data_IF_572248672948
#
_entry.id   IF_572248672948
#
_cell.length_a   1.000
_cell.length_b   1.000
_cell.length_c   1.000
_cell.angle_alpha   90.00
_cell.angle_beta   90.00
_cell.angle_gamma   90.00
#
_symmetry.space_group_name_H-M   'P 1'
#
loop_
_entity.id
_entity.type
_entity.pdbx_description
1 polymer ?
#
# COMPACT_ATOMS: atom_id res chain seq x y z
N UNK A 1 -0.55 -22.31 0.32
CA UNK A 1 -0.69 -20.55 0.35
C UNK A 1 -2.03 -20.15 0.71
N UNK A 2 -2.63 -19.20 1.79
CA UNK A 2 -4.09 -19.04 1.81
C UNK A 2 -4.00 -17.51 1.46
N UNK A 3 -4.68 -17.42 0.53
CA UNK A 3 -4.81 -15.86 0.33
C UNK A 3 -5.28 -14.84 1.36
N UNK A 4 -5.95 -15.38 1.85
CA UNK A 4 -6.59 -14.88 3.30
C UNK A 4 -5.55 -14.16 4.23
N UNK A 5 -4.09 -14.86 4.08
CA UNK A 5 -2.82 -14.27 4.75
C UNK A 5 -2.73 -12.96 4.07
N UNK A 6 -2.91 -12.87 3.32
CA UNK A 6 -2.26 -11.40 2.31
C UNK A 6 -2.94 -10.10 2.75
N UNK A 7 -2.05 -9.24 2.81
CA UNK A 7 -2.71 -7.73 2.34
C UNK A 7 -2.56 -7.37 1.35
N UNK A 8 -3.34 -6.86 0.72
CA UNK A 8 -3.66 -6.00 -0.72
C UNK A 8 -3.80 -4.51 -0.22
N UNK A 9 -2.86 -3.97 -0.78
CA UNK A 9 -2.89 -2.61 -1.26
C UNK A 9 -2.52 -1.76 -2.49
N UNK A 10 -3.03 -0.82 -2.87
CA UNK A 10 -3.55 -0.27 -4.03
C UNK A 10 -3.23 1.30 -3.99
N UNK A 11 -1.42 1.39 -4.28
CA UNK A 11 -0.87 2.80 -3.98
C UNK A 11 -0.49 3.53 -4.80
N UNK A 12 -1.63 4.81 -4.90
CA UNK A 12 -1.54 5.48 -5.79
C UNK A 12 0.07 6.80 -5.75
N UNK A 13 1.06 6.10 -6.93
CA UNK A 13 2.09 7.06 -7.48
C UNK A 13 1.44 8.41 -7.74
N UNK A 14 2.12 9.79 -7.29
CA UNK A 14 2.46 11.01 -7.84
C UNK A 14 2.86 11.14 -8.97
N UNK A 15 2.94 12.05 -10.26
CA UNK A 15 3.21 12.12 -11.12
C UNK A 15 5.16 12.58 -10.87
N UNK A 16 5.52 12.30 -11.91
CA UNK A 16 6.70 12.32 -12.10
C UNK A 16 7.85 11.12 -11.39
N UNK A 17 7.10 10.44 -10.68
CA UNK A 17 7.64 9.47 -9.47
C UNK A 17 7.32 7.61 -10.32
N UNK A 18 7.98 6.95 -9.68
CA UNK A 18 7.70 5.58 -10.17
C UNK A 18 7.45 4.73 -9.03
N UNK A 19 6.63 3.63 -8.71
CA UNK A 19 6.76 2.53 -8.29
C UNK A 19 7.87 2.43 -7.46
N UNK A 20 8.92 1.60 -8.92
CA UNK A 20 10.43 1.52 -8.47
C UNK A 20 11.18 2.62 -7.89
N UNK A 21 11.20 3.93 -8.15
CA UNK A 21 11.68 4.60 -7.12
C UNK A 21 11.24 4.52 -5.78
N UNK A 22 9.95 4.72 -5.32
CA UNK A 22 9.30 4.55 -3.94
C UNK A 22 9.54 3.56 -3.47
N UNK A 23 9.09 2.38 -4.02
CA UNK A 23 8.67 1.19 -2.96
C UNK A 23 9.49 0.11 -3.99
N UNK A 24 10.90 -0.15 -4.25
CA UNK A 24 11.80 -0.86 -4.50
C UNK A 24 11.99 -1.30 -3.19
N UNK A 25 11.66 -3.28 -3.22
CA UNK A 25 11.59 -3.82 -2.03
C UNK A 25 13.07 -4.70 -2.12
N UNK A 26 13.65 -4.05 -3.41
CA UNK A 26 15.26 -4.91 -3.27
C UNK A 26 16.46 -3.85 -2.41
N UNK A 27 15.79 -2.14 -2.43
CA UNK A 27 15.71 -1.63 -1.21
C UNK A 27 15.82 -2.15 0.66
N UNK A 28 17.02 -2.95 1.39
CA UNK A 28 16.58 -3.30 2.98
C UNK A 28 15.65 -2.40 3.41
N UNK A 29 16.17 -1.14 3.29
CA UNK A 29 14.96 -0.04 4.51
C UNK A 29 13.57 -0.02 3.80
N UNK A 30 13.35 0.51 2.35
CA UNK A 30 11.98 0.37 1.75
C UNK A 30 11.31 -0.97 2.44
N UNK A 31 12.30 -2.19 2.38
CA UNK A 31 11.14 -3.20 2.50
C UNK A 31 10.99 -3.53 4.20
N UNK A 32 12.19 -2.90 4.62
CA UNK A 32 11.38 -3.12 6.05
C UNK A 32 10.15 -1.64 6.99
N UNK A 33 10.72 -0.57 5.52
CA UNK A 33 9.51 0.13 5.91
C UNK A 33 8.05 -0.37 5.57
N UNK A 34 8.20 -0.76 4.71
CA UNK A 34 6.61 -1.63 4.04
C UNK A 34 6.57 -2.40 5.06
N UNK A 35 6.84 -3.53 5.28
CA UNK A 35 6.31 -4.40 6.38
C UNK A 35 5.92 -3.81 7.18
N UNK A 36 6.82 -2.39 8.14
CA UNK A 36 5.87 -2.11 8.91
C UNK A 36 5.05 -1.43 9.30
N UNK A 37 4.57 -0.66 8.47
CA UNK A 37 3.95 0.13 7.30
C UNK A 37 2.71 -0.89 7.37
N UNK A 38 2.66 -2.06 6.48
CA UNK A 38 1.63 -3.24 6.12
C UNK A 38 1.22 -3.57 7.84
N UNK A 39 2.13 -3.79 8.80
CA UNK A 39 1.54 -4.26 9.87
C UNK A 39 1.22 -4.03 10.70
N UNK A 40 1.43 -2.04 10.28
CA UNK A 40 0.32 -0.97 11.40
C UNK A 40 -1.01 -1.03 11.26
N UNK A 41 -1.11 -1.20 9.41
CA UNK A 41 -1.89 -1.42 9.06
C UNK A 41 -3.33 -2.36 9.08
N UNK A 42 -2.87 -3.22 9.36
CA UNK A 42 -3.73 -4.57 9.85
C UNK A 42 -4.46 -4.23 10.88
N UNK A 43 -3.24 -4.46 12.12
CA UNK A 43 -3.66 -3.92 13.54
C UNK A 43 -5.08 -2.93 13.74
N UNK A 44 -4.60 -2.08 12.95
CA UNK A 44 -5.53 -0.76 13.18
C UNK A 44 -6.16 -0.56 11.29
N UNK A 45 -7.48 -0.86 10.99
CA UNK A 45 -7.63 -1.01 9.41
C UNK A 45 -8.67 0.09 8.93
N UNK A 46 -8.82 0.95 10.29
CA UNK A 46 -9.80 2.07 10.14
C UNK A 46 -9.00 3.31 10.19
N UNK A 47 -7.87 3.07 10.70
CA UNK A 47 -6.88 4.31 10.83
C UNK A 47 -6.13 4.74 9.79
N UNK A 48 -6.55 6.29 9.64
CA UNK A 48 -5.61 7.00 8.97
C UNK A 48 -4.44 7.51 9.43
N UNK A 49 -3.25 6.99 8.98
CA UNK A 49 -2.03 7.76 9.12
C UNK A 49 -1.06 7.33 8.10
N UNK A 50 0.12 8.42 7.91
CA UNK A 50 1.00 8.54 7.01
C UNK A 50 2.51 8.44 8.04
N UNK A 51 3.70 7.71 7.18
CA UNK A 51 4.83 7.72 7.61
C UNK A 51 5.95 8.31 5.92
N UNK A 52 6.69 8.82 5.97
CA UNK A 52 7.78 9.39 5.42
C UNK A 52 8.77 8.27 5.46
N UNK A 53 8.69 8.10 3.60
CA UNK A 53 10.02 7.04 2.78
C UNK A 53 10.74 7.29 3.10
N UNK A 54 11.58 6.22 3.12
CA UNK A 54 12.99 6.46 3.26
C UNK A 54 13.45 6.32 2.03
N UNK A 55 13.24 7.51 0.98
CA UNK A 55 13.76 7.51 0.13
C UNK A 55 14.35 8.96 0.08
N UNK A 56 15.86 8.83 -0.73
CA UNK A 56 16.83 10.03 -0.73
C UNK A 56 16.14 10.57 -1.88
N UNK A 57 15.22 12.01 -2.19
CA UNK A 57 15.03 12.56 -3.19
C UNK A 57 15.95 13.89 -2.81
N UNK A 58 16.78 13.75 -3.84
CA UNK A 58 17.69 15.06 -3.76
C UNK A 58 17.35 16.38 -4.08
N UNK A 59 15.98 16.41 -4.36
CA UNK A 59 14.81 17.43 -4.42
C UNK A 59 14.49 18.28 -2.63
N UNK A 60 14.58 17.85 -1.34
CA UNK A 60 14.28 17.92 -0.56
C UNK A 60 13.06 17.90 -0.14
N UNK A 61 12.28 17.59 -0.82
CA UNK A 61 10.65 17.07 -0.24
C UNK A 61 10.34 15.74 0.30
N UNK A 62 9.78 15.83 1.18
CA UNK A 62 10.13 14.31 1.83
C UNK A 62 8.67 14.01 1.69
N UNK A 63 8.53 12.85 0.85
CA UNK A 63 7.44 11.86 0.53
C UNK A 63 7.29 10.82 1.58
N UNK A 64 5.38 11.07 1.64
CA UNK A 64 4.91 9.88 3.06
C UNK A 64 4.16 9.06 2.32
N UNK A 65 3.80 8.03 2.46
CA UNK A 65 2.92 7.02 2.19
C UNK A 65 2.09 7.02 3.50
N UNK A 66 0.71 7.27 3.05
CA UNK A 66 -0.46 7.83 3.52
C UNK A 66 -1.52 6.58 3.24
N UNK A 67 -2.10 6.52 4.64
CA UNK A 67 -3.57 5.95 4.51
C UNK A 67 -4.64 6.98 3.76
N UNK A 68 -5.49 6.81 3.08
CA UNK A 68 -6.00 8.26 2.34
C UNK A 68 -7.71 8.20 3.12
N UNK A 69 -7.89 6.60 3.06
CA UNK A 69 -9.45 6.57 3.13
C UNK A 69 -9.62 5.55 4.19
N UNK A 70 -10.72 5.12 5.27
CA UNK A 70 -11.16 4.15 5.69
C UNK A 70 -11.78 2.85 4.98
N UNK A 71 -12.78 4.03 3.79
CA UNK A 71 -13.51 2.19 3.42
C UNK A 71 -12.36 1.80 2.53
N UNK A 72 -12.48 0.36 3.08
CA UNK A 72 -11.64 -0.97 2.24
C UNK A 72 -12.66 -1.01 0.93
N UNK A 73 -11.87 -0.58 -0.35
CA UNK A 73 -12.54 -1.02 -1.78
C UNK A 73 -12.09 -2.33 -1.78
N UNK A 74 -12.95 -3.18 -2.77
CA UNK A 74 -12.94 -4.42 -3.15
C UNK A 74 -12.43 -4.71 -4.34
N UNK A 75 -11.25 -5.20 -4.63
CA UNK A 75 -11.07 -5.46 -5.64
C UNK A 75 -11.28 -7.00 -6.27
N UNK A 76 -12.52 -7.79 -7.53
CA UNK A 76 -13.31 -8.70 -7.84
C UNK A 76 -11.87 -9.54 -7.82
N UNK A 77 -11.47 -10.82 -7.65
CA UNK A 77 -10.61 -11.83 -8.64
C UNK A 77 -11.60 -13.06 -8.99
N UNK A 78 -11.24 -13.91 -9.85
CA UNK A 78 -11.89 -15.42 -10.61
C UNK A 78 -11.07 -15.92 -9.72
N UNK A 79 -11.74 -16.98 -9.48
CA UNK A 79 -10.64 -18.25 -8.82
C UNK A 79 -11.56 -19.78 -8.86
N UNK A 80 -11.38 -20.86 -9.69
CA UNK A 80 -11.50 -21.72 -10.05
C UNK A 80 -11.68 -22.75 -8.46
N UNK A 81 -13.11 -23.26 -8.59
CA UNK A 81 -12.91 -23.99 -7.28
C UNK A 81 -12.79 -25.36 -7.10
N UNK A 82 -12.86 -26.72 -6.27
CA UNK A 82 -12.16 -27.61 -6.14
C UNK A 82 -13.04 -28.92 -7.51
N UNK A 83 -14.86 -28.11 -7.41
CA UNK A 83 -15.60 -28.65 -8.06
C UNK A 83 -15.75 -28.26 -9.80
N UNK A 84 -14.43 -27.75 -10.07
CA UNK A 84 -13.84 -27.04 -11.11
C UNK A 84 -15.08 -25.90 -12.01
N UNK A 85 -15.88 -25.46 -10.68
CA UNK A 85 -16.50 -24.32 -11.01
C UNK A 85 -15.78 -22.80 -11.21
N UNK A 86 -16.65 -21.82 -11.60
CA UNK A 86 -15.74 -20.68 -11.61
C UNK A 86 -16.69 -19.68 -10.14
N UNK A 87 -16.10 -18.92 -9.49
CA UNK A 87 -16.04 -18.02 -8.66
C UNK A 87 -15.40 -16.55 -8.80
N UNK A 88 -16.59 -16.14 -8.27
CA UNK A 88 -16.11 -14.61 -8.06
C UNK A 88 -15.65 -14.18 -7.10
N UNK A 89 -15.04 -13.38 -5.83
CA UNK A 89 -14.42 -13.51 -5.03
C UNK A 89 -14.02 -12.04 -4.64
N UNK A 90 -14.12 -10.90 -3.35
CA UNK A 90 -13.79 -10.06 -3.58
C UNK A 90 -12.39 -9.92 -2.48
N UNK A 91 -11.08 -9.17 -2.91
CA UNK A 91 -10.31 -9.04 -1.62
C UNK A 91 -10.45 -7.21 -0.77
N UNK A 92 -10.80 -7.67 0.13
CA UNK A 92 -10.14 -5.95 1.15
C UNK A 92 -9.11 -5.44 0.52
N UNK A 93 -8.94 -4.17 -0.04
CA UNK A 93 -8.11 -3.66 -0.60
C UNK A 93 -7.96 -2.62 0.10
N UNK A 94 -6.56 -1.88 0.67
CA UNK A 94 -6.52 -0.36 1.17
C UNK A 94 -6.03 0.55 0.26
N UNK A 95 -6.53 1.57 -0.13
CA UNK A 95 -6.30 2.73 -0.68
C UNK A 95 -4.91 3.32 0.02
N UNK A 96 -3.99 3.47 -0.37
CA UNK A 96 -2.53 4.45 0.03
C UNK A 96 -2.39 5.28 -1.44
N UNK A 97 -1.82 6.42 -0.49
CA UNK A 97 -1.29 7.23 -1.64
C UNK A 97 0.23 7.58 -1.09
N UNK A 98 0.92 8.32 -2.21
CA UNK A 98 2.64 8.52 -1.87
C UNK A 98 2.10 10.04 -1.78
N UNK A 99 2.10 11.29 -1.07
CA UNK A 99 2.44 12.42 -1.07
C UNK A 99 3.04 13.23 -0.25
N UNK A 100 3.59 14.64 -0.82
CA UNK A 100 4.45 15.38 0.03
C UNK A 100 3.90 16.08 0.86
N UNK A 101 3.90 15.67 2.36
CA UNK A 101 4.07 16.22 3.18
C UNK A 101 4.50 18.01 3.28
N UNK A 102 3.81 18.72 2.32
CA UNK A 102 4.06 20.33 2.40
C UNK A 102 3.43 20.56 3.52
N UNK A 103 3.98 21.14 4.61
CA UNK A 103 3.89 21.88 5.78
C UNK A 103 2.61 23.13 5.07
N UNK A 104 1.59 22.59 5.26
CA UNK A 104 0.51 23.74 4.72
C UNK A 104 0.76 24.59 6.66
N UNK A 105 1.69 25.65 6.27
CA UNK A 105 2.05 26.81 6.88
C UNK A 105 0.76 27.66 7.47
#
# INVERSE_FOLDING_TARGET
MDLDDYVISVVQIPPGYTSKMLLDTCDPQVEKFLRKFMKRLVKKPGALFSRVLPTSSDEGDSLSLCVTDCQTPYIPYVIKGSDSSWHIRQFPTHRLSVCSLKNNK
#
